data_IF_011061685382
#
_entry.id   IF_011061685382
#
_cell.length_a   1.000
_cell.length_b   1.000
_cell.length_c   1.000
_cell.angle_alpha   90.00
_cell.angle_beta   90.00
_cell.angle_gamma   90.00
#
_symmetry.space_group_name_H-M   'P 1'
#
loop_
_entity.id
_entity.type
_entity.pdbx_description
1 polymer ?
#
# COMPACT_ATOMS: atom_id res chain seq x y z
N UNK A 1 41.03 3.24 -2.02
CA UNK A 1 40.20 2.20 -2.70
C UNK A 1 38.68 2.87 -1.72
N UNK A 2 37.39 2.49 -2.47
CA UNK A 2 36.17 2.79 -2.25
C UNK A 2 35.57 2.98 -0.80
N UNK A 3 35.24 3.99 -0.11
CA UNK A 3 34.32 4.27 0.57
C UNK A 3 33.60 3.05 1.24
N UNK A 4 33.09 2.13 2.06
CA UNK A 4 31.43 1.92 2.35
C UNK A 4 30.72 2.31 2.67
N UNK A 5 29.68 2.85 2.08
CA UNK A 5 28.40 3.42 2.19
C UNK A 5 28.12 2.97 3.19
N UNK A 6 28.28 3.56 4.45
CA UNK A 6 27.25 3.36 5.49
C UNK A 6 25.77 3.38 5.37
N UNK A 7 25.02 1.82 5.43
CA UNK A 7 23.78 1.58 5.04
C UNK A 7 22.83 2.38 5.77
N UNK A 8 21.62 3.20 5.49
CA UNK A 8 20.91 4.07 6.29
C UNK A 8 20.40 3.05 7.61
N UNK A 9 20.24 3.59 8.56
CA UNK A 9 20.49 2.65 9.29
C UNK A 9 18.91 2.71 10.25
N UNK A 10 17.62 2.35 9.92
CA UNK A 10 16.20 2.50 10.23
C UNK A 10 16.26 1.35 11.35
N UNK A 11 16.06 2.43 12.81
CA UNK A 11 15.73 1.91 13.63
C UNK A 11 14.76 2.38 14.60
N UNK A 12 14.09 1.16 15.30
CA UNK A 12 13.10 2.25 16.08
C UNK A 12 13.85 2.60 17.70
N UNK A 13 13.69 4.33 17.56
CA UNK A 13 14.40 4.49 19.26
C UNK A 13 15.30 4.45 20.00
N UNK A 14 16.28 3.56 18.93
CA UNK A 14 17.37 3.10 19.87
C UNK A 14 18.12 3.16 18.64
N UNK A 15 19.72 3.80 18.91
CA UNK A 15 20.20 4.05 17.50
C UNK A 15 22.10 3.10 18.17
N UNK A 16 22.88 2.34 17.19
CA UNK A 16 24.42 1.82 17.43
C UNK A 16 25.36 2.28 16.70
N UNK A 17 25.88 2.50 17.07
CA UNK A 17 27.37 3.13 16.31
C UNK A 17 28.64 2.15 16.24
N UNK A 18 28.90 1.64 15.20
CA UNK A 18 30.92 0.94 15.15
C UNK A 18 31.60 1.92 14.34
N UNK A 19 32.65 2.28 14.90
CA UNK A 19 33.60 3.34 13.97
C UNK A 19 34.73 2.05 13.59
N UNK A 20 34.88 2.24 12.44
CA UNK A 20 36.03 1.09 11.04
C UNK A 20 37.00 1.81 11.23
N UNK A 21 37.98 1.71 12.10
CA UNK A 21 39.17 2.66 12.05
C UNK A 21 39.91 2.57 10.93
N UNK A 22 40.55 3.50 10.08
CA UNK A 22 40.99 3.13 8.49
C UNK A 22 42.79 3.52 9.07
N UNK A 23 43.32 1.70 8.82
CA UNK A 23 44.27 1.33 9.14
C UNK A 23 44.77 1.79 7.55
N UNK A 24 45.86 2.82 7.59
CA UNK A 24 46.52 2.92 6.84
C UNK A 24 47.62 2.26 6.45
N UNK A 25 47.28 0.91 5.01
CA UNK A 25 48.45 0.09 4.14
C UNK A 25 49.16 1.25 3.88
N UNK A 26 50.34 1.96 4.19
CA UNK A 26 51.33 2.05 2.93
C UNK A 26 51.97 0.47 2.64
N UNK A 27 51.92 0.62 1.16
CA UNK A 27 52.59 -0.54 0.73
C UNK A 27 53.30 -0.21 -0.64
N UNK A 28 54.78 -0.55 0.02
CA UNK A 28 55.90 -0.97 -1.47
C UNK A 28 57.03 -1.70 -1.38
N UNK A 29 57.80 -2.35 -1.61
CA UNK A 29 58.77 -2.80 -1.80
C UNK A 29 59.86 -2.98 -2.51
N UNK A 30 61.55 -3.44 -1.74
CA UNK A 30 62.69 -3.42 -2.09
C UNK A 30 63.46 -2.68 -2.76
N UNK A 31 64.62 -2.00 -2.92
CA UNK A 31 66.02 -2.96 -2.79
C UNK A 31 66.68 -2.01 -3.38
N UNK A 32 68.32 -1.98 -2.62
CA UNK A 32 69.40 -2.62 -1.60
C UNK A 32 69.96 -1.43 -0.39
N UNK A 33 70.80 -2.37 -0.06
CA UNK A 33 71.92 -1.57 0.40
C UNK A 33 72.86 -0.35 0.13
N UNK A 34 72.97 0.80 0.84
CA UNK A 34 74.39 1.23 0.47
C UNK A 34 75.05 2.13 2.44
N UNK A 35 76.28 1.82 2.58
CA UNK A 35 76.53 2.28 3.82
C UNK A 35 76.87 4.06 4.02
N UNK A 36 76.18 4.73 5.31
CA UNK A 36 76.32 5.60 5.37
C UNK A 36 76.37 5.97 7.27
N UNK A 37 77.35 6.42 7.95
CA UNK A 37 76.51 6.32 9.55
C UNK A 37 76.52 7.84 10.27
N UNK A 38 75.49 8.11 10.03
CA UNK A 38 75.45 9.42 11.03
C UNK A 38 74.39 9.11 12.07
N UNK A 39 73.81 10.11 12.64
CA UNK A 39 73.12 9.88 14.37
C UNK A 39 72.01 10.71 14.60
N UNK A 40 71.54 9.90 15.04
CA UNK A 40 70.30 10.14 15.99
C UNK A 40 68.86 11.07 15.76
N UNK A 41 68.02 10.68 15.63
CA UNK A 41 66.59 10.97 15.93
C UNK A 41 65.34 10.35 16.12
N UNK A 42 65.57 9.44 17.43
CA UNK A 42 65.10 8.76 18.13
C UNK A 42 63.04 9.72 17.89
N UNK A 43 62.48 9.12 16.56
CA UNK A 43 61.10 9.06 16.94
C UNK A 43 60.76 7.81 17.16
N UNK A 44 60.41 7.44 18.40
CA UNK A 44 60.05 6.12 18.82
C UNK A 44 58.90 5.31 17.51
N UNK A 45 59.06 4.62 17.10
CA UNK A 45 58.29 3.18 16.68
C UNK A 45 57.24 3.03 17.91
N UNK A 46 56.37 3.42 17.62
CA UNK A 46 55.02 3.34 18.23
C UNK A 46 53.97 2.15 17.45
N UNK A 47 54.88 1.32 17.03
CA UNK A 47 54.05 0.25 16.92
C UNK A 47 53.01 -0.37 17.82
N UNK A 48 52.27 -0.99 17.08
CA UNK A 48 50.84 -0.53 17.81
C UNK A 48 50.60 0.67 18.49
N UNK A 49 50.06 1.42 17.42
CA UNK A 49 49.11 2.85 17.43
C UNK A 49 48.53 2.83 17.83
N UNK A 50 47.92 3.25 19.32
CA UNK A 50 46.89 3.10 20.04
C UNK A 50 45.55 3.00 19.65
N UNK A 51 44.77 1.92 19.99
CA UNK A 51 43.31 2.00 19.03
C UNK A 51 42.50 2.94 19.57
N UNK A 52 41.39 3.20 19.48
CA UNK A 52 40.74 4.22 20.30
C UNK A 52 40.61 4.26 21.48
N UNK A 53 41.35 5.35 22.35
CA UNK A 53 40.78 5.26 23.97
C UNK A 53 39.48 5.78 23.78
N UNK A 54 38.51 6.65 23.08
CA UNK A 54 37.52 6.92 23.16
C UNK A 54 36.70 7.37 22.10
N UNK A 55 35.27 6.95 22.00
CA UNK A 55 34.65 7.30 20.82
C UNK A 55 33.82 8.44 21.48
N UNK A 56 33.03 9.67 20.95
CA UNK A 56 32.19 10.67 21.27
C UNK A 56 31.06 10.50 19.62
N UNK A 57 30.29 11.03 20.26
CA UNK A 57 28.87 11.39 19.47
C UNK A 57 28.53 12.76 19.89
N UNK A 58 27.73 13.29 18.55
CA UNK A 58 26.71 14.22 19.16
C UNK A 58 25.48 14.40 17.93
N UNK A 59 24.07 14.80 18.42
CA UNK A 59 23.37 14.88 18.05
C UNK A 59 22.89 16.31 17.33
N UNK A 60 22.74 16.37 16.31
CA UNK A 60 22.49 18.23 15.87
C UNK A 60 23.41 19.23 15.31
N UNK A 61 24.14 18.72 16.09
CA UNK A 61 25.39 19.94 15.97
C UNK A 61 26.04 19.98 17.25
N UNK A 62 24.94 19.45 18.56
CA UNK A 62 24.56 19.96 19.85
C UNK A 62 26.32 19.05 21.24
N UNK A 63 26.00 18.88 22.55
CA UNK A 63 27.19 18.71 23.20
C UNK A 63 27.53 17.32 22.94
N UNK A 64 29.05 16.96 22.69
CA UNK A 64 29.72 16.02 22.79
C UNK A 64 29.30 15.12 23.93
N UNK A 65 29.21 13.58 23.38
CA UNK A 65 28.71 12.72 24.74
C UNK A 65 29.55 11.54 24.44
N UNK A 66 29.91 10.50 25.29
CA UNK A 66 30.66 9.33 25.27
C UNK A 66 29.98 8.25 24.91
N UNK A 67 30.40 7.29 24.01
CA UNK A 67 29.46 6.07 23.93
C UNK A 67 29.14 5.47 22.70
N UNK A 68 28.70 4.21 22.24
CA UNK A 68 28.27 4.10 20.75
C UNK A 68 26.84 4.14 20.94
N UNK A 69 26.03 4.34 21.29
CA UNK A 69 24.15 4.47 21.52
C UNK A 69 23.97 5.32 22.43
N UNK A 70 22.39 5.88 21.76
CA UNK A 70 21.67 6.91 22.19
C UNK A 70 20.20 6.80 21.84
N UNK A 71 19.14 7.11 22.86
CA UNK A 71 18.09 7.09 22.69
C UNK A 71 17.94 8.78 22.25
N UNK A 72 17.41 8.31 21.02
CA UNK A 72 16.83 9.73 19.98
C UNK A 72 15.05 9.97 19.41
N UNK A 73 14.34 10.85 19.76
CA UNK A 73 13.22 10.89 19.24
C UNK A 73 12.61 10.48 18.09
N UNK A 74 11.84 10.25 17.61
CA UNK A 74 11.59 10.25 15.27
C UNK A 74 11.09 11.45 15.33
N UNK A 75 12.54 10.91 13.89
CA UNK A 75 12.42 12.52 13.66
C UNK A 75 13.76 12.25 12.52
N UNK A 76 13.87 13.39 11.80
CA UNK A 76 15.48 13.00 10.99
C UNK A 76 16.51 14.12 11.77
N UNK A 77 17.68 13.07 12.21
CA UNK A 77 19.09 13.54 12.82
C UNK A 77 20.33 13.37 12.33
N UNK A 78 20.51 14.54 12.40
CA UNK A 78 22.03 14.92 11.64
C UNK A 78 23.31 14.25 13.24
N UNK A 79 23.91 13.02 13.02
CA UNK A 79 25.11 12.53 14.18
C UNK A 79 26.36 12.84 13.10
N UNK A 80 26.95 13.54 14.02
CA UNK A 80 28.50 13.61 14.44
C UNK A 80 29.25 12.39 14.98
N UNK A 81 29.72 12.09 14.51
CA UNK A 81 31.14 11.63 15.48
C UNK A 81 32.31 11.85 15.48
N UNK A 82 33.32 11.51 15.99
CA UNK A 82 35.00 11.48 16.22
C UNK A 82 35.13 10.15 17.38
N UNK A 83 36.83 10.29 17.38
CA UNK A 83 37.41 9.35 18.14
C UNK A 83 38.50 9.88 18.39
N UNK A 84 38.97 9.88 19.85
CA UNK A 84 40.24 10.46 20.28
C UNK A 84 41.16 9.22 21.30
N UNK A 85 42.70 9.32 20.38
CA UNK A 85 43.57 7.58 21.06
C UNK A 85 44.03 8.15 22.59
N UNK A 86 45.03 7.37 22.78
CA UNK A 86 45.73 7.74 24.12
C UNK A 86 46.70 8.37 24.44
N UNK A 87 47.15 8.60 23.18
CA UNK A 87 47.97 10.69 23.17
C UNK A 87 47.47 11.79 23.23
N UNK A 88 45.97 11.44 22.78
CA UNK A 88 45.13 12.73 23.21
C UNK A 88 44.63 12.73 21.65
N UNK A 89 45.46 12.68 20.95
CA UNK A 89 44.88 13.17 19.26
C UNK A 89 43.44 13.11 19.07
N UNK A 90 42.77 14.07 18.01
CA UNK A 90 41.41 13.82 17.85
C UNK A 90 40.82 13.54 16.43
N UNK A 91 40.43 12.91 15.68
CA UNK A 91 39.87 12.70 14.46
C UNK A 91 39.43 13.98 14.32
N UNK A 92 38.92 13.78 13.19
CA UNK A 92 37.88 15.11 11.91
C UNK A 92 36.80 14.69 12.18
N UNK A 93 35.61 15.50 12.81
CA UNK A 93 34.26 14.59 12.38
C UNK A 93 33.46 14.25 11.58
N UNK A 94 33.15 13.51 11.68
CA UNK A 94 32.38 12.33 10.54
C UNK A 94 31.12 12.75 10.82
N UNK A 95 30.38 12.90 9.80
CA UNK A 95 28.72 13.41 9.99
C UNK A 95 27.85 11.87 8.74
N UNK A 96 26.67 11.98 9.10
CA UNK A 96 25.46 11.09 8.41
C UNK A 96 24.18 11.87 9.20
N UNK A 97 23.19 11.62 8.21
CA UNK A 97 21.45 11.66 8.62
C UNK A 97 21.23 10.76 8.99
N UNK A 98 20.43 10.18 9.95
CA UNK A 98 19.74 9.73 10.54
C UNK A 98 18.11 9.41 10.70
N UNK A 99 17.41 8.83 10.02
CA UNK A 99 16.08 8.97 10.18
C UNK A 99 15.23 7.54 11.65
N UNK A 100 15.28 8.20 12.46
CA UNK A 100 14.08 7.29 13.43
C UNK A 100 12.94 7.87 13.49
N UNK A 101 12.16 5.95 13.10
CA UNK A 101 10.50 5.94 12.45
C UNK A 101 9.81 6.09 13.93
N UNK A 102 8.54 6.29 13.65
CA UNK A 102 7.54 6.64 15.08
C UNK A 102 6.94 5.32 14.81
N UNK A 103 6.23 4.92 15.99
CA UNK A 103 5.35 3.58 16.45
C UNK A 103 4.47 3.32 15.12
N UNK A 104 4.35 1.94 14.57
CA UNK A 104 3.55 1.26 14.03
C UNK A 104 2.30 1.56 13.75
N UNK A 105 1.81 1.74 12.98
CA UNK A 105 0.62 2.01 12.38
C UNK A 105 -0.35 1.23 12.54
N UNK A 106 -1.74 1.22 12.81
CA UNK A 106 -2.66 -0.07 12.73
C UNK A 106 -3.81 0.52 12.02
N UNK A 107 -4.69 0.09 10.98
CA UNK A 107 -5.51 0.66 10.42
C UNK A 107 -6.72 -0.82 10.74
N UNK A 108 -7.87 -0.67 11.49
CA UNK A 108 -8.57 -1.39 11.63
C UNK A 108 -9.72 -1.26 10.44
N UNK A 109 -10.80 -2.49 10.29
CA UNK A 109 -12.00 -1.84 9.06
C UNK A 109 -12.77 -3.04 9.94
N UNK A 110 -14.02 -2.21 10.76
CA UNK A 110 -15.15 -2.27 11.39
C UNK A 110 -16.14 -2.52 10.12
N UNK A 111 -16.54 -2.12 9.31
CA UNK A 111 -16.89 -2.66 8.10
C UNK A 111 -17.52 -3.66 7.65
N UNK A 112 -18.14 -4.51 7.80
CA UNK A 112 -18.74 -5.86 6.83
C UNK A 112 -18.74 -6.37 5.77
N UNK A 113 -18.11 -7.44 5.18
CA UNK A 113 -18.95 -8.29 3.52
C UNK A 113 -20.09 -8.02 3.51
N UNK A 114 -20.39 -7.31 2.05
CA UNK A 114 -21.96 -6.84 2.47
C UNK A 114 -22.40 -6.67 0.62
N UNK A 115 -23.84 -7.21 0.62
CA UNK A 115 -24.30 -7.40 -0.78
C UNK A 115 -25.67 -6.28 -1.17
N UNK A 116 -25.22 -5.02 -1.56
CA UNK A 116 -25.43 -3.93 -1.88
C UNK A 116 -26.19 -3.37 -3.39
N UNK A 117 -27.17 -2.88 -3.37
CA UNK A 117 -27.86 -2.78 -5.00
C UNK A 117 -26.75 -2.08 -5.85
N UNK A 118 -27.14 -2.77 -7.12
CA UNK A 118 -26.20 -2.06 -8.18
C UNK A 118 -26.10 -0.30 -8.17
N UNK A 119 -24.82 0.12 -8.03
CA UNK A 119 -24.63 1.40 -7.92
C UNK A 119 -25.15 2.31 -6.87
N UNK A 120 -25.55 1.55 -5.69
CA UNK A 120 -25.18 2.11 -4.70
C UNK A 120 -23.87 2.35 -3.93
N UNK A 121 -23.84 4.34 -2.93
CA UNK A 121 -22.83 3.27 -2.17
C UNK A 121 -22.53 2.80 -1.39
N UNK A 122 -21.39 2.62 -0.53
CA UNK A 122 -21.27 1.84 0.72
C UNK A 122 -19.89 2.33 1.09
N UNK A 123 -20.28 2.62 2.59
CA UNK A 123 -19.28 3.44 3.51
C UNK A 123 -18.48 2.16 4.36
N UNK A 124 -16.83 2.35 3.60
CA UNK A 124 -15.94 1.62 4.83
C UNK A 124 -15.53 2.69 5.87
N UNK A 125 -15.82 1.79 7.35
CA UNK A 125 -15.32 2.28 8.42
C UNK A 125 -14.69 1.60 9.38
N UNK A 126 -13.53 2.44 10.01
CA UNK A 126 -12.87 1.86 10.82
C UNK A 126 -11.76 3.17 11.42
N UNK A 127 -10.61 2.27 12.48
CA UNK A 127 -10.00 3.04 13.17
C UNK A 127 -8.66 3.22 12.23
N UNK A 128 -7.63 3.98 12.62
CA UNK A 128 -6.37 3.92 12.68
C UNK A 128 -5.54 4.76 14.00
N UNK A 129 -5.09 4.00 14.61
CA UNK A 129 -4.04 4.33 15.72
C UNK A 129 -2.37 3.92 15.52
N UNK A 130 -1.43 4.52 16.17
CA UNK A 130 -0.23 4.03 16.36
C UNK A 130 0.17 3.77 18.04
N UNK A 131 0.99 3.15 18.63
CA UNK A 131 0.59 2.27 20.13
C UNK A 131 -0.90 2.02 20.69
N UNK A 132 -2.06 1.92 20.16
CA UNK A 132 -3.07 2.11 20.33
C UNK A 132 -3.78 3.73 20.65
N UNK A 133 -2.61 5.02 20.71
CA UNK A 133 -3.05 6.13 20.23
C UNK A 133 -3.82 6.67 19.43
N UNK A 134 -5.10 6.73 18.95
CA UNK A 134 -5.71 7.34 17.84
C UNK A 134 -4.98 8.53 17.31
N UNK A 135 -5.10 8.23 15.98
CA UNK A 135 -4.23 9.00 14.96
C UNK A 135 -5.15 10.24 13.95
N UNK A 136 -5.21 11.27 14.83
CA UNK A 136 -5.58 12.61 14.01
C UNK A 136 -5.51 13.03 12.53
N UNK A 137 -6.38 13.22 11.50
CA UNK A 137 -6.45 14.40 10.31
C UNK A 137 -5.08 13.50 9.54
N UNK A 138 -5.14 12.04 9.37
CA UNK A 138 -4.05 11.07 8.88
C UNK A 138 -5.07 10.77 7.69
N UNK A 139 -4.35 10.61 6.18
CA UNK A 139 -4.56 10.12 5.19
C UNK A 139 -4.82 8.49 5.09
N UNK A 140 -6.31 7.83 5.13
CA UNK A 140 -6.34 6.63 4.33
C UNK A 140 -6.86 6.09 2.92
N UNK A 141 -6.74 5.66 2.26
CA UNK A 141 -6.59 5.44 1.07
C UNK A 141 -7.39 3.99 1.09
N UNK A 142 -9.18 4.11 0.49
CA UNK A 142 -9.81 2.70 0.17
C UNK A 142 -8.44 1.74 -1.26
N UNK A 143 -8.32 0.60 -1.03
CA UNK A 143 -7.42 -0.29 -2.08
C UNK A 143 -8.91 -1.76 -2.56
N UNK A 144 -8.71 -1.98 -3.54
CA UNK A 144 -9.51 -2.89 -4.65
C UNK A 144 -8.23 -3.92 -4.65
N UNK A 145 -8.35 -5.36 -4.69
CA UNK A 145 -7.98 -6.27 -4.95
C UNK A 145 -8.46 -6.49 -6.51
N UNK A 146 -7.32 -6.58 -7.23
CA UNK A 146 -7.01 -7.19 -8.97
C UNK A 146 -6.14 -7.56 -9.45
N UNK A 147 -6.62 -9.41 -9.41
CA UNK A 147 -5.60 -10.48 -10.35
C UNK A 147 -4.18 -10.61 -9.44
N UNK A 148 -5.15 -10.45 -8.01
CA UNK A 148 -3.73 -10.81 -7.25
C UNK A 148 -3.38 -9.62 -6.74
N UNK A 149 -3.07 -8.20 -7.27
CA UNK A 149 -2.57 -7.28 -7.21
C UNK A 149 -3.84 -6.22 -6.33
N UNK A 150 -3.00 -5.02 -4.91
CA UNK A 150 -3.90 -4.44 -4.49
C UNK A 150 -3.76 -3.24 -5.42
N UNK A 151 -4.85 -2.46 -5.41
CA UNK A 151 -4.83 -0.96 -6.34
C UNK A 151 -5.83 -0.43 -5.78
N UNK A 152 -5.29 1.10 -5.96
CA UNK A 152 -6.21 2.14 -5.12
C UNK A 152 -7.00 2.52 -5.98
N UNK A 153 -8.23 2.95 -5.10
CA UNK A 153 -9.84 3.22 -5.88
C UNK A 153 -10.18 4.67 -6.46
N UNK A 154 -8.75 5.56 -5.76
CA UNK A 154 -9.01 7.04 -5.98
C UNK A 154 -9.55 7.45 -4.65
N UNK A 155 -10.55 6.64 -4.11
CA UNK A 155 -10.93 6.94 -2.46
C UNK A 155 -10.52 7.40 -1.70
N UNK A 156 -10.15 8.52 -0.70
CA UNK A 156 -9.53 8.87 0.75
C UNK A 156 -10.23 9.39 1.59
N UNK A 157 -10.10 9.16 2.84
CA UNK A 157 -10.92 9.74 4.16
C UNK A 157 -9.47 10.01 5.02
N UNK A 158 -10.19 11.30 5.53
CA UNK A 158 -9.14 11.88 6.79
C UNK A 158 -9.90 11.27 8.07
N UNK A 159 -9.01 11.23 8.95
CA UNK A 159 -9.33 10.34 10.11
C UNK A 159 -10.00 11.57 11.30
N UNK A 160 -10.50 11.69 12.55
CA UNK A 160 -10.96 12.56 13.34
C UNK A 160 -9.91 12.08 14.19
N UNK A 161 -10.32 13.09 15.06
CA UNK A 161 -10.06 13.04 16.91
C UNK A 161 -9.33 12.27 17.09
N UNK A 162 -10.56 11.41 17.36
CA UNK A 162 -11.00 9.81 17.71
C UNK A 162 -10.15 8.44 16.95
N UNK A 163 -9.72 9.10 15.55
CA UNK A 163 -8.81 8.21 15.05
C UNK A 163 -9.74 7.56 14.17
N UNK A 164 -10.75 7.69 13.93
CA UNK A 164 -11.86 6.98 12.92
C UNK A 164 -11.94 7.82 11.51
N UNK A 165 -12.06 7.20 10.40
CA UNK A 165 -12.48 7.21 9.28
C UNK A 165 -13.38 6.91 8.59
N UNK A 166 -14.10 7.42 7.71
CA UNK A 166 -15.40 6.56 6.85
C UNK A 166 -14.82 7.14 5.13
N UNK A 167 -15.00 5.89 4.53
CA UNK A 167 -14.71 6.36 3.38
C UNK A 167 -15.63 5.98 2.15
N UNK A 168 -16.13 6.73 1.54
CA UNK A 168 -17.69 5.85 1.03
C UNK A 168 -17.35 5.58 -0.85
N UNK A 169 -17.53 4.40 -1.20
CA UNK A 169 -17.63 3.99 -2.49
C UNK A 169 -18.56 3.38 -3.32
N UNK A 170 -18.37 3.78 -4.80
CA UNK A 170 -19.48 3.75 -5.43
C UNK A 170 -19.13 2.77 -6.35
N UNK A 171 -19.83 1.65 -6.43
CA UNK A 171 -19.21 0.39 -7.19
C UNK A 171 -20.53 -0.45 -8.24
N UNK A 172 -19.74 -0.59 -9.64
CA UNK A 172 -20.92 -1.39 -10.16
C UNK A 172 -20.35 -3.16 -10.42
N UNK A 173 -19.63 -3.50 -9.71
CA UNK A 173 -18.99 -4.67 -10.18
C UNK A 173 -18.73 -5.56 -8.20
N UNK A 174 -18.38 -6.64 -8.34
CA UNK A 174 -17.70 -7.22 -6.72
C UNK A 174 -16.14 -7.23 -7.11
N UNK A 175 -15.62 -6.76 -5.79
CA UNK A 175 -14.24 -6.69 -5.19
C UNK A 175 -14.20 -6.78 -3.96
N UNK A 176 -13.18 -7.78 -3.72
CA UNK A 176 -12.35 -7.25 -2.19
C UNK A 176 -11.87 -6.07 -2.00
N UNK A 177 -12.25 -5.48 -0.44
CA UNK A 177 -11.48 -4.30 -0.54
C UNK A 177 -10.61 -4.05 0.91
N UNK A 178 -9.62 -3.20 0.94
CA UNK A 178 -8.96 -2.84 2.42
C UNK A 178 -8.88 -1.60 2.50
N UNK A 179 -8.06 -1.18 3.24
CA UNK A 179 -8.04 0.24 3.55
C UNK A 179 -6.47 0.20 4.02
N UNK A 180 -5.60 1.22 3.23
CA UNK A 180 -4.38 1.41 3.39
C UNK A 180 -3.88 2.87 3.98
N UNK A 181 -3.36 3.12 5.23
CA UNK A 181 -2.41 4.20 5.59
C UNK A 181 -1.20 4.17 4.80
N UNK A 182 -1.04 4.75 3.40
CA UNK A 182 0.53 4.79 2.90
C UNK A 182 1.39 5.39 3.92
N UNK A 183 2.92 4.64 3.65
CA UNK A 183 4.11 5.12 4.23
C UNK A 183 3.68 7.01 4.17
N UNK A 184 5.06 7.62 5.35
CA UNK A 184 4.82 8.95 5.06
C UNK A 184 6.68 9.01 5.76
N UNK A 185 7.28 10.01 5.98
CA UNK A 185 8.35 10.28 6.46
C UNK A 185 8.93 9.60 7.83
N UNK A 186 8.20 9.61 8.71
CA UNK A 186 8.31 9.07 9.73
C UNK A 186 7.56 7.47 9.98
N UNK A 187 6.13 7.09 9.62
CA UNK A 187 5.53 6.38 9.58
C UNK A 187 5.42 5.26 8.70
N UNK A 188 5.57 4.01 8.64
CA UNK A 188 5.10 2.65 7.51
C UNK A 188 4.02 2.51 7.21
N UNK A 189 3.81 2.84 6.40
CA UNK A 189 2.45 2.27 5.11
C UNK A 189 2.03 0.75 6.35
N UNK A 190 0.75 0.59 6.62
CA UNK A 190 -0.28 0.08 6.92
C UNK A 190 -1.56 -0.12 6.57
N UNK A 191 -1.71 -1.84 6.88
CA UNK A 191 -2.90 -2.19 5.95
C UNK A 191 -4.04 -3.22 6.73
N UNK A 192 -5.46 -2.34 6.31
CA UNK A 192 -6.75 -3.60 7.17
C UNK A 192 -6.38 -4.88 6.87
N UNK A 193 -7.74 -5.77 7.57
CA UNK A 193 -7.87 -6.78 6.71
C UNK A 193 -8.57 -6.70 5.89
N UNK A 194 -9.81 -6.97 5.43
CA UNK A 194 -10.01 -7.19 3.54
C UNK A 194 -11.65 -7.73 3.93
N UNK A 195 -12.50 -7.15 3.25
CA UNK A 195 -14.28 -7.27 3.24
C UNK A 195 -14.14 -7.43 1.81
N UNK A 196 -15.62 -8.25 0.95
CA UNK A 196 -15.87 -8.39 0.06
C UNK A 196 -17.31 -7.33 0.02
N UNK A 197 -17.69 -6.20 -1.16
CA UNK A 197 -18.76 -5.83 -1.23
C UNK A 197 -19.21 -6.44 -2.64
N UNK A 198 -20.71 -6.72 -3.04
CA UNK A 198 -20.67 -7.91 -4.09
C UNK A 198 -22.34 -6.85 -4.32
N UNK A 199 -22.03 -6.37 -5.53
CA UNK A 199 -23.46 -5.58 -6.27
C UNK A 199 -24.69 -6.27 -6.64
N UNK A 200 -26.03 -6.88 -5.82
CA UNK A 200 -26.87 -7.13 -6.67
C UNK A 200 -26.77 -7.27 -8.29
N UNK A 201 -27.47 -7.91 -9.25
CA UNK A 201 -27.40 -8.17 -10.68
C UNK A 201 -29.03 -6.85 -10.38
N UNK A 202 -28.85 -6.26 -11.75
CA UNK A 202 -29.77 -5.15 -12.36
C UNK A 202 -30.09 -5.75 -13.44
N UNK A 203 -31.42 -5.65 -13.55
CA UNK A 203 -32.24 -5.86 -14.76
C UNK A 203 -32.96 -5.01 -15.13
N UNK A 204 -32.54 -4.39 -16.13
CA UNK A 204 -33.67 -3.30 -16.65
C UNK A 204 -34.67 -3.62 -17.59
N UNK A 205 -35.53 -2.65 -17.56
CA UNK A 205 -36.42 -2.85 -18.60
C UNK A 205 -36.53 -3.62 -19.74
N UNK A 206 -36.78 -4.84 -20.21
CA UNK A 206 -36.97 -4.84 -21.55
C UNK A 206 -37.33 -4.54 -22.54
N UNK A 207 -36.71 -4.35 -23.96
CA UNK A 207 -37.56 -3.55 -25.16
C UNK A 207 -37.78 -4.77 -25.82
N UNK A 208 -39.43 -4.50 -26.27
CA UNK A 208 -40.10 -5.69 -27.04
C UNK A 208 -40.75 -4.59 -28.17
N UNK A 209 -40.85 -5.09 -29.30
CA UNK A 209 -41.79 -4.33 -30.32
C UNK A 209 -42.84 -4.37 -29.39
N UNK A 210 -43.99 -3.19 -29.93
CA UNK A 210 -45.32 -3.44 -29.35
C UNK A 210 -46.34 -4.04 -30.54
N UNK A 211 -46.00 -4.60 -31.71
CA UNK A 211 -46.45 -4.94 -31.96
C UNK A 211 -45.86 -6.70 -32.58
N UNK A 212 -46.50 -7.73 -31.95
CA UNK A 212 -45.23 -9.13 -32.47
C UNK A 212 -46.59 -9.99 -33.64
N UNK A 213 -46.03 -10.69 -34.75
CA UNK A 213 -46.55 -11.46 -35.38
C UNK A 213 -46.64 -13.21 -34.82
N UNK A 214 -47.33 -14.09 -35.52
CA UNK A 214 -47.47 -15.69 -35.17
C UNK A 214 -46.29 -16.53 -36.07
N UNK A 215 -46.14 -15.33 -37.28
CA UNK A 215 -45.11 -16.02 -38.36
C UNK A 215 -43.76 -15.00 -38.68
N UNK A 216 -43.41 -14.42 -37.83
CA UNK A 216 -42.09 -13.48 -37.65
C UNK A 216 -41.32 -13.99 -36.25
N UNK A 217 -40.03 -13.73 -36.05
CA UNK A 217 -39.50 -13.53 -34.89
C UNK A 217 -38.73 -12.32 -34.83
N UNK A 218 -39.15 -11.52 -33.59
CA UNK A 218 -38.71 -10.36 -33.10
C UNK A 218 -37.85 -10.79 -32.41
N UNK A 219 -36.51 -9.49 -31.95
CA UNK A 219 -35.63 -9.59 -31.15
C UNK A 219 -35.73 -9.14 -30.09
N UNK A 220 -36.34 -9.98 -28.75
CA UNK A 220 -36.60 -9.27 -27.24
C UNK A 220 -35.38 -9.02 -26.39
N UNK A 221 -34.98 -7.79 -25.75
CA UNK A 221 -33.10 -7.86 -25.37
C UNK A 221 -34.01 -6.99 -23.88
N UNK A 222 -33.03 -7.21 -23.18
CA UNK A 222 -32.75 -5.85 -21.59
C UNK A 222 -31.66 -5.97 -21.45
N UNK A 223 -30.96 -5.17 -20.64
CA UNK A 223 -29.73 -5.04 -19.83
C UNK A 223 -29.47 -5.06 -18.69
N UNK A 224 -28.90 -5.91 -18.54
CA UNK A 224 -28.13 -6.95 -17.25
C UNK A 224 -26.99 -5.79 -16.26
N UNK A 225 -26.90 -5.55 -15.34
CA UNK A 225 -25.91 -4.89 -14.70
C UNK A 225 -24.91 -5.61 -13.43
N UNK A 226 -24.18 -5.90 -12.86
CA UNK A 226 -22.40 -5.67 -13.85
C UNK A 226 -22.59 -6.72 -14.78
N UNK A 227 -21.62 -6.32 -15.45
CA UNK A 227 -20.88 -7.68 -16.30
C UNK A 227 -21.35 -9.10 -16.03
N UNK A 228 -21.91 -9.70 -16.88
CA UNK A 228 -21.86 -11.29 -16.76
C UNK A 228 -20.90 -11.79 -17.31
N UNK A 229 -21.10 -13.39 -17.67
CA UNK A 229 -20.04 -14.24 -18.68
C UNK A 229 -20.94 -14.35 -20.32
N UNK A 230 -20.49 -14.23 -21.17
CA UNK A 230 -20.97 -14.26 -22.48
C UNK A 230 -21.30 -15.36 -22.60
N UNK A 231 -22.34 -15.81 -23.39
CA UNK A 231 -22.92 -16.96 -23.92
C UNK A 231 -24.13 -17.76 -22.77
N UNK A 232 -23.60 -17.53 -21.85
CA UNK A 232 -25.00 -17.44 -20.31
C UNK A 232 -25.99 -17.20 -20.99
N UNK A 233 -27.02 -17.95 -19.73
CA UNK A 233 -28.59 -17.36 -19.96
C UNK A 233 -28.50 -16.83 -18.67
N UNK A 234 -28.45 -15.42 -18.16
CA UNK A 234 -28.89 -15.27 -16.75
C UNK A 234 -30.47 -14.49 -16.21
N UNK A 235 -31.40 -14.33 -17.31
CA UNK A 235 -32.35 -13.90 -17.39
C UNK A 235 -33.11 -14.46 -18.15
N UNK A 236 -34.60 -15.06 -17.34
CA UNK A 236 -35.64 -15.22 -17.99
C UNK A 236 -36.95 -13.83 -18.22
N UNK A 237 -37.28 -14.16 -19.82
CA UNK A 237 -38.04 -13.28 -19.96
C UNK A 237 -39.38 -13.98 -20.06
N UNK A 238 -40.11 -13.49 -19.21
CA UNK A 238 -41.73 -13.80 -19.14
C UNK A 238 -42.61 -13.56 -20.45
N UNK A 239 -43.51 -14.45 -20.47
CA UNK A 239 -44.36 -14.26 -21.63
C UNK A 239 -45.69 -14.20 -21.23
N UNK A 240 -46.48 -12.90 -21.55
CA UNK A 240 -48.43 -12.96 -21.15
C UNK A 240 -49.16 -12.30 -22.01
N UNK A 241 -50.12 -12.87 -22.23
CA UNK A 241 -51.04 -12.08 -22.91
C UNK A 241 -52.30 -11.72 -22.00
N UNK A 242 -52.76 -10.68 -22.78
CA UNK A 242 -54.04 -10.29 -22.30
C UNK A 242 -55.49 -11.42 -22.61
N UNK A 243 -56.07 -11.37 -22.22
CA UNK A 243 -57.14 -12.45 -22.48
C UNK A 243 -58.34 -11.22 -23.28
N UNK A 244 -59.21 -12.03 -23.70
CA UNK A 244 -60.39 -10.86 -24.49
C UNK A 244 -61.46 -10.26 -22.94
N UNK A 245 -61.53 -10.63 -21.84
CA UNK A 245 -61.86 -10.33 -20.45
C UNK A 245 -60.81 -9.47 -19.89
N UNK A 246 -59.69 -9.02 -19.92
CA UNK A 246 -58.72 -8.40 -19.63
C UNK A 246 -57.84 -8.71 -18.84
N UNK A 247 -58.28 -10.02 -18.58
CA UNK A 247 -57.10 -10.67 -17.89
C UNK A 247 -55.48 -10.80 -18.13
N UNK A 248 -54.77 -11.48 -17.51
CA UNK A 248 -53.33 -11.62 -18.22
C UNK A 248 -53.20 -13.21 -17.88
N UNK A 249 -52.91 -13.99 -19.03
CA UNK A 249 -52.26 -15.47 -19.22
C UNK A 249 -51.13 -15.41 -19.12
N UNK A 250 -50.09 -16.18 -18.38
CA UNK A 250 -48.89 -16.25 -18.29
C UNK A 250 -48.81 -17.33 -19.80
N UNK A 251 -48.05 -17.09 -20.47
CA UNK A 251 -47.49 -18.20 -21.95
C UNK A 251 -46.16 -18.69 -21.24
N UNK A 252 -45.43 -18.73 -20.22
CA UNK A 252 -44.74 -18.91 -19.71
C UNK A 252 -42.93 -18.24 -20.58
N UNK A 253 -41.55 -18.55 -20.43
CA UNK A 253 -40.14 -17.96 -20.35
C UNK A 253 -39.68 -18.25 -21.45
N UNK A 254 -39.02 -17.73 -22.23
CA UNK A 254 -37.72 -17.74 -23.03
C UNK A 254 -36.45 -17.32 -22.68
N UNK A 255 -35.61 -18.21 -22.14
CA UNK A 255 -33.99 -17.70 -21.64
C UNK A 255 -33.21 -16.92 -22.57
N UNK A 256 -33.21 -15.45 -21.68
CA UNK A 256 -31.86 -14.76 -23.01
C UNK A 256 -30.44 -14.74 -22.71
N UNK A 257 -29.86 -14.75 -23.84
CA UNK A 257 -28.61 -15.39 -23.95
C UNK A 257 -27.80 -13.87 -23.85
N UNK A 258 -26.80 -13.57 -22.89
CA UNK A 258 -26.01 -12.82 -22.50
C UNK A 258 -24.67 -12.41 -23.22
N UNK A 259 -25.03 -11.10 -24.05
CA UNK A 259 -23.72 -10.63 -24.80
C UNK A 259 -23.06 -9.73 -24.16
N UNK A 260 -21.26 -9.42 -23.99
CA UNK A 260 -20.74 -8.94 -23.20
C UNK A 260 -20.30 -7.33 -23.54
N UNK A 261 -20.91 -6.92 -22.55
CA UNK A 261 -20.05 -4.99 -23.06
C UNK A 261 -19.30 -5.01 -22.21
N UNK A 262 -18.77 -3.66 -22.13
CA UNK A 262 -17.34 -3.67 -21.51
C UNK A 262 -18.23 -3.41 -19.77
N UNK A 263 -19.55 -2.94 -19.35
CA UNK A 263 -19.47 -2.71 -18.03
C UNK A 263 -21.44 -3.40 -18.09
N UNK A 264 -21.29 -3.80 -18.89
CA UNK A 264 -23.14 -4.64 -18.73
C UNK A 264 -22.93 -5.76 -19.49
N UNK A 265 -24.14 -6.65 -19.37
CA UNK A 265 -24.49 -7.63 -20.80
C UNK A 265 -25.98 -7.00 -21.34
N UNK A 266 -25.74 -7.16 -22.45
CA UNK A 266 -27.27 -7.03 -23.07
C UNK A 266 -27.72 -8.40 -23.07
N UNK A 267 -28.68 -8.82 -22.93
CA UNK A 267 -29.14 -10.17 -22.86
C UNK A 267 -30.65 -10.17 -23.59
N UNK A 268 -30.62 -11.04 -24.75
CA UNK A 268 -31.39 -11.11 -26.20
C UNK A 268 -32.05 -12.21 -25.95
N UNK A 269 -32.88 -12.28 -27.14
CA UNK A 269 -33.54 -14.04 -27.26
C UNK A 269 -34.69 -13.60 -28.84
N UNK A 270 -34.89 -13.94 -29.48
CA UNK A 270 -35.52 -14.01 -30.89
C UNK A 270 -36.69 -14.64 -30.66
N UNK A 271 -37.74 -14.62 -30.51
CA UNK A 271 -39.20 -14.92 -29.90
C UNK A 271 -40.66 -14.16 -31.24
N UNK A 272 -41.62 -15.22 -31.10
CA UNK A 272 -42.96 -14.87 -32.22
C UNK A 272 -43.94 -14.36 -30.84
N UNK A 273 -45.27 -14.43 -31.36
CA UNK A 273 -46.66 -14.72 -30.72
C UNK A 273 -46.52 -16.10 -30.22
N UNK A 274 -46.63 -16.65 -28.97
CA UNK A 274 -47.23 -17.56 -28.64
C UNK A 274 -48.08 -18.32 -29.62
N UNK A 275 -47.81 -19.25 -30.19
CA UNK A 275 -49.17 -20.17 -30.78
C UNK A 275 -50.07 -21.01 -29.85
N UNK A 276 -51.38 -20.55 -29.94
CA UNK A 276 -52.52 -21.79 -29.19
C UNK A 276 -52.52 -22.84 -30.07
#
# INVERSE_FOLDING_TARGET
>A
MRSPLLPSLLLFGFLVFACDSPHHRTNDADIPDADVPEVDADVPDDGDGSGPAMTEYRLNGGAWAMGSSTVVAPGTHTLGWRSRDLAGNIESEQTTSVTVLKAPMSVSLTSKSATISYGASYVLSGRLTSDGVPQTSMRVVVQYLSAGVWKDTSVSAYTDVNGNYRATIKYSSKHTYRVSFPADAYHLGATSTSIVVTPRAYVGTPKAPTTMSRTKYYTVYGYLKPRHTQGTYPVRIYKWRKTASGSWKSEGYVKAKATNYYSYSKCNTNDQQSSL
#
